data_IF_104634688142
#
_entry.id   IF_104634688142
#
_cell.length_a   1.000
_cell.length_b   1.000
_cell.length_c   1.000
_cell.angle_alpha   90.00
_cell.angle_beta   90.00
_cell.angle_gamma   90.00
#
_symmetry.space_group_name_H-M   'P 1'
#
loop_
_entity.id
_entity.type
_entity.pdbx_description
1 polymer ?
#
# COMPACT_ATOMS: atom_id res chain seq x y z
N UNK A 1 19.20 15.97 -12.15
CA UNK A 1 19.25 14.87 -12.76
C UNK A 1 18.19 13.98 -11.67
N UNK A 2 19.43 13.45 -11.07
CA UNK A 2 19.26 12.34 -10.04
C UNK A 2 17.65 12.30 -9.13
N UNK A 3 17.73 13.75 -8.70
CA UNK A 3 16.04 14.09 -7.73
C UNK A 3 15.00 14.35 -8.84
N UNK A 4 14.63 14.21 -9.74
CA UNK A 4 13.78 14.78 -10.90
C UNK A 4 13.43 13.22 -11.14
N UNK A 5 14.50 12.33 -11.24
CA UNK A 5 13.95 10.53 -11.99
C UNK A 5 13.52 10.22 -10.15
N UNK A 6 14.25 10.64 -9.01
CA UNK A 6 13.52 9.83 -8.22
C UNK A 6 11.80 10.58 -7.73
N UNK A 7 11.66 11.44 -7.81
CA UNK A 7 10.54 12.02 -8.09
C UNK A 7 9.20 11.26 -9.22
N UNK A 8 9.89 11.26 -9.72
CA UNK A 8 8.58 10.66 -11.39
C UNK A 8 8.76 8.99 -10.81
N UNK A 9 9.68 8.57 -10.71
CA UNK A 9 10.00 7.23 -9.99
C UNK A 9 9.41 6.70 -9.01
N UNK A 10 8.92 7.56 -7.64
CA UNK A 10 7.66 7.88 -6.49
C UNK A 10 6.46 7.90 -6.63
N UNK A 11 5.99 8.68 -8.05
CA UNK A 11 5.39 9.29 -8.39
C UNK A 11 3.98 7.90 -9.23
N UNK A 12 5.52 7.22 -10.18
CA UNK A 12 4.23 6.45 -10.83
C UNK A 12 4.51 4.80 -10.34
N UNK A 13 5.02 4.45 -9.01
CA UNK A 13 5.08 3.27 -8.05
C UNK A 13 4.08 3.97 -7.08
N UNK A 14 3.49 5.25 -6.63
CA UNK A 14 2.62 5.67 -5.96
C UNK A 14 1.50 5.59 -6.77
N UNK A 15 1.19 5.86 -8.05
CA UNK A 15 -0.47 5.37 -9.25
C UNK A 15 -0.44 3.99 -9.13
N UNK A 16 0.46 3.03 -9.66
CA UNK A 16 0.88 1.96 -9.66
C UNK A 16 0.58 1.24 -7.98
N UNK A 17 1.13 1.82 -7.48
CA UNK A 17 0.28 1.29 -5.83
C UNK A 17 -1.35 0.84 -5.75
N UNK A 18 -1.84 2.75 -5.82
CA UNK A 18 -3.08 2.81 -5.72
C UNK A 18 -3.37 2.15 -6.58
N UNK A 19 -3.18 1.83 -8.13
CA UNK A 19 -4.55 0.75 -9.10
C UNK A 19 -4.22 -0.33 -8.16
N UNK A 20 -3.24 -1.06 -8.03
CA UNK A 20 -3.47 -2.56 -7.30
C UNK A 20 -4.17 -2.57 -6.04
N UNK A 21 -4.00 -1.21 -5.36
CA UNK A 21 -4.59 -1.70 -3.71
C UNK A 21 -6.17 -1.22 -4.10
N UNK A 22 -6.29 -0.61 -4.95
CA UNK A 22 -7.80 -0.12 -4.81
C UNK A 22 -8.42 -1.85 -5.78
N UNK A 23 -8.08 -2.11 -6.99
CA UNK A 23 -8.54 -3.61 -7.47
C UNK A 23 -8.39 -4.39 -6.43
N UNK A 24 -7.77 -4.96 -5.56
CA UNK A 24 -7.68 -5.59 -4.54
C UNK A 24 -8.90 -5.60 -3.23
N UNK A 25 -9.16 -4.21 -2.90
CA UNK A 25 -10.38 -3.77 -2.29
C UNK A 25 -11.86 -4.43 -3.02
N UNK A 26 -11.69 -3.85 -4.72
CA UNK A 26 -12.56 -4.38 -5.18
C UNK A 26 -12.62 -6.03 -5.07
N UNK A 27 -11.82 -6.56 -5.19
CA UNK A 27 -12.30 -8.52 -5.50
C UNK A 27 -12.33 -8.46 -4.09
N UNK A 28 -11.89 -8.19 -2.92
CA UNK A 28 -12.27 -8.84 -1.87
C UNK A 28 -13.86 -8.32 -1.29
N UNK A 29 -14.26 -6.87 -1.85
CA UNK A 29 -15.68 -6.37 -1.65
C UNK A 29 -16.48 -7.45 -2.51
N UNK A 30 -16.04 -7.59 -3.67
CA UNK A 30 -16.96 -8.71 -4.18
C UNK A 30 -16.82 -10.31 -3.80
N UNK A 31 -16.18 -10.80 -2.69
CA UNK A 31 -16.33 -12.05 -2.08
C UNK A 31 -15.40 -13.12 -2.82
N UNK A 32 -14.36 -12.30 -4.11
CA UNK A 32 -13.94 -13.53 -4.98
C UNK A 32 -12.78 -13.90 -5.03
N UNK A 33 -11.80 -13.64 -3.30
CA UNK A 33 -10.79 -14.06 -3.11
C UNK A 33 -10.77 -15.38 -2.32
N UNK A 34 -11.40 -15.80 -1.81
CA UNK A 34 -11.27 -16.95 -1.01
C UNK A 34 -13.19 -17.33 -0.88
N UNK A 35 -13.75 -17.13 -2.25
CA UNK A 35 -14.97 -18.05 -2.21
C UNK A 35 -15.01 -19.18 -1.66
N UNK A 36 -14.36 -20.24 -1.09
CA UNK A 36 -14.32 -21.73 -0.96
C UNK A 36 -14.25 -21.27 0.95
N UNK A 37 -13.62 -20.33 1.67
CA UNK A 37 -13.72 -20.00 2.90
C UNK A 37 -14.77 -19.35 3.24
N UNK A 38 -15.80 -19.14 3.18
CA UNK A 38 -17.35 -18.36 3.27
C UNK A 38 -17.25 -18.62 4.55
N UNK A 39 -16.84 -17.91 5.82
CA UNK A 39 -16.71 -17.74 8.05
C UNK A 39 -18.09 -16.86 7.81
N UNK A 40 -18.90 -17.05 7.31
CA UNK A 40 -20.39 -16.94 7.43
C UNK A 40 -20.68 -16.03 9.10
N UNK A 41 -19.92 -16.32 10.09
CA UNK A 41 -20.76 -16.24 11.50
C UNK A 41 -19.52 -15.03 12.16
N UNK A 42 -18.46 -13.94 11.13
CA UNK A 42 -17.57 -13.17 11.30
C UNK A 42 -16.72 -12.13 9.79
N UNK A 43 -18.51 -12.20 9.81
CA UNK A 43 -18.34 -11.44 8.25
C UNK A 43 -17.07 -10.15 8.03
N UNK A 44 -16.73 -9.18 9.05
CA UNK A 44 -15.77 -7.93 8.75
C UNK A 44 -14.63 -9.00 9.21
N UNK A 45 -14.49 -9.54 9.72
CA UNK A 45 -12.78 -10.24 10.03
C UNK A 45 -12.17 -11.08 8.62
N UNK A 46 -13.63 -11.39 7.92
CA UNK A 46 -12.83 -12.40 6.44
C UNK A 46 -12.56 -11.25 6.14
N UNK A 47 -13.87 -9.93 5.84
CA UNK A 47 -13.24 -8.94 4.86
C UNK A 47 -12.03 -8.62 4.93
N UNK A 48 -11.45 -8.08 6.29
CA UNK A 48 -10.06 -7.34 7.02
C UNK A 48 -9.23 -8.24 6.53
N UNK A 49 -9.33 -10.13 6.79
CA UNK A 49 -7.82 -10.82 6.11
C UNK A 49 -8.14 -11.31 4.79
N UNK A 50 -9.18 -10.46 3.16
CA UNK A 50 -8.76 -11.19 2.66
C UNK A 50 -7.98 -9.28 1.89
N UNK A 51 -8.42 -8.22 2.61
CA UNK A 51 -8.01 -6.88 2.03
C UNK A 51 -6.19 -7.44 2.45
N UNK A 52 -5.89 -7.60 3.73
CA UNK A 52 -4.49 -7.88 3.91
C UNK A 52 -3.14 -8.80 3.19
N UNK A 53 -4.26 -9.73 2.67
CA UNK A 53 -3.38 -10.77 1.78
C UNK A 53 -3.56 -9.59 0.34
N UNK A 54 -4.79 -9.47 -0.12
CA UNK A 54 -4.60 -8.72 -1.64
C UNK A 54 -3.79 -7.61 -1.33
N UNK A 55 -3.59 -6.58 -0.93
CA UNK A 55 -2.83 -5.41 -0.06
C UNK A 55 -1.62 -5.89 0.09
N UNK A 56 -1.14 -6.54 0.82
CA UNK A 56 -0.32 -7.32 1.11
C UNK A 56 0.84 -7.92 0.13
N UNK A 57 0.36 -8.47 -0.37
CA UNK A 57 1.04 -8.55 -1.78
C UNK A 57 0.95 -7.50 -2.71
N UNK A 58 0.09 -6.74 -3.11
CA UNK A 58 -0.10 -5.51 -3.97
C UNK A 58 1.30 -4.53 -3.22
N UNK A 59 1.38 -4.78 -1.89
CA UNK A 59 3.12 -3.37 -1.57
C UNK A 59 3.80 -4.13 -1.81
N UNK A 60 4.13 -6.04 -2.01
CA UNK A 60 5.57 -6.17 -2.05
C UNK A 60 6.21 -5.69 -3.73
N UNK A 61 5.13 -5.25 -4.72
CA UNK A 61 6.00 -4.74 -6.34
C UNK A 61 6.46 -4.00 -5.94
N UNK A 62 6.18 -2.46 -4.85
CA UNK A 62 6.39 -1.18 -4.97
C UNK A 62 7.83 -1.58 -3.57
N UNK A 63 7.90 -2.53 -2.98
CA UNK A 63 8.84 -2.41 -1.67
C UNK A 63 10.25 -2.86 -2.53
N UNK A 64 9.73 -4.29 -3.29
CA UNK A 64 10.64 -4.72 -4.10
C UNK A 64 11.56 -4.09 -5.03
N UNK A 65 10.59 -2.93 -5.72
CA UNK A 65 10.99 -1.97 -6.54
C UNK A 65 12.14 -0.94 -6.16
N UNK A 66 11.86 -0.02 -5.00
CA UNK A 66 12.28 0.69 -4.13
C UNK A 66 13.47 0.16 -4.08
N UNK A 67 13.36 -1.77 -3.35
CA UNK A 67 14.94 -1.76 -2.59
C UNK A 67 15.96 -2.02 -3.47
N UNK A 68 15.74 -2.39 -4.79
CA UNK A 68 15.88 -2.54 -5.75
C UNK A 68 16.90 -1.16 -6.49
N UNK A 69 16.08 -0.16 -6.56
CA UNK A 69 16.69 0.85 -6.91
C UNK A 69 17.01 2.20 -6.29
N UNK A 70 16.60 2.33 -5.06
CA UNK A 70 16.66 3.42 -4.62
C UNK A 70 16.78 2.94 -2.97
N UNK A 71 17.90 1.88 -2.82
CA UNK A 71 17.98 1.33 -1.49
C UNK A 71 18.59 2.13 -0.14
N UNK A 72 19.49 3.58 -0.82
CA UNK A 72 19.70 4.21 0.14
C UNK A 72 18.89 5.36 0.67
N UNK A 73 17.60 5.11 -0.24
CA UNK A 73 16.30 6.33 -0.07
C UNK A 73 15.16 5.37 0.33
N UNK A 74 15.86 4.22 1.07
CA UNK A 74 14.04 3.38 0.57
C UNK A 74 12.83 4.00 1.44
N UNK A 75 13.24 4.61 2.91
CA UNK A 75 12.44 4.92 3.92
C UNK A 75 11.45 6.30 3.22
N UNK A 76 12.65 6.90 2.88
CA UNK A 76 11.61 8.44 1.65
C UNK A 76 10.88 7.74 1.12
N UNK A 77 11.55 7.19 0.12
CA UNK A 77 10.73 6.46 -1.27
C UNK A 77 9.10 6.13 -0.55
N UNK A 78 9.10 5.49 0.55
CA UNK A 78 7.66 4.24 0.30
C UNK A 78 7.35 5.20 1.06
N UNK A 79 7.85 6.67 2.13
CA UNK A 79 6.80 7.37 2.74
C UNK A 79 5.90 7.86 1.56
N UNK A 80 7.12 8.35 0.22
CA UNK A 80 6.18 9.24 -0.72
C UNK A 80 5.56 8.21 -1.33
N UNK A 81 5.70 7.01 -2.02
CA UNK A 81 4.41 5.93 -2.73
C UNK A 81 3.19 6.19 -1.77
N UNK A 82 3.22 5.98 -0.42
CA UNK A 82 2.17 6.10 0.50
C UNK A 82 1.73 7.21 0.64
N UNK A 83 2.22 8.49 0.41
CA UNK A 83 1.42 9.61 0.51
C UNK A 83 0.60 9.95 -0.61
N UNK A 84 1.65 9.50 -1.78
CA UNK A 84 0.55 9.22 -3.01
C UNK A 84 -0.10 8.69 -3.28
N UNK A 85 -0.43 7.71 -2.59
CA UNK A 85 -1.64 6.11 -2.95
C UNK A 85 -2.36 6.84 -2.13
N UNK A 86 -2.31 7.30 -0.96
CA UNK A 86 -3.34 8.16 -0.34
C UNK A 86 -4.31 9.30 -0.72
N UNK A 87 -3.30 9.89 -1.56
CA UNK A 87 -3.74 11.16 -2.19
C UNK A 87 -4.80 10.68 -3.46
N UNK A 88 -4.47 9.57 -4.16
CA UNK A 88 -5.10 8.81 -5.84
C UNK A 88 -6.46 8.40 -4.89
N UNK A 89 -6.24 7.66 -3.95
CA UNK A 89 -7.19 6.72 -2.72
C UNK A 89 -8.41 7.32 -2.93
N UNK A 90 -7.92 8.83 -1.94
CA UNK A 90 -8.86 9.60 -1.58
C UNK A 90 -9.60 11.00 -2.82
N UNK A 91 -8.88 10.75 -4.02
CA UNK A 91 -9.43 11.59 -5.29
C UNK A 91 -10.24 10.38 -6.20
N UNK A 92 -10.75 9.16 -5.96
CA UNK A 92 -10.85 8.22 -6.44
C UNK A 92 -12.29 9.07 -7.83
N UNK A 93 -13.10 9.77 -6.82
CA UNK A 93 -14.40 10.51 -7.89
C UNK A 93 -14.02 11.78 -8.12
N UNK A 94 -12.34 12.33 -8.36
CA UNK A 94 -12.07 14.03 -8.16
C UNK A 94 -11.25 13.93 -9.09
N UNK A 95 -10.75 15.13 -9.18
CA UNK A 95 -9.29 15.96 -9.51
C UNK A 95 -8.34 14.86 -9.08
N UNK A 96 -7.33 14.02 -9.97
CA UNK A 96 -6.55 13.19 -9.11
C UNK A 96 -5.32 13.50 -8.39
N UNK A 97 -4.75 14.72 -8.68
CA UNK A 97 -3.45 15.42 -7.83
C UNK A 97 -4.26 16.56 -7.60
N UNK A 98 -5.71 17.27 -6.18
CA UNK A 98 -6.26 17.24 -5.61
C UNK A 98 -5.34 17.27 -4.57
N UNK A 99 -4.72 18.32 -3.82
CA UNK A 99 -4.05 17.80 -2.78
C UNK A 99 -4.98 17.61 -1.33
N UNK A 100 -6.28 17.79 -1.22
CA UNK A 100 -7.39 17.61 -0.43
C UNK A 100 -7.57 16.08 -0.53
N UNK A 101 -7.38 15.14 -1.43
CA UNK A 101 -7.24 14.26 -1.45
C UNK A 101 -6.61 13.18 -0.15
N UNK A 102 -5.58 13.61 0.26
CA UNK A 102 -5.10 13.11 1.81
C UNK A 102 -6.02 13.16 2.79
N UNK A 103 -6.39 14.49 3.11
CA UNK A 103 -7.09 14.53 3.72
C UNK A 103 -8.77 13.79 3.36
N UNK A 104 -9.28 13.56 2.70
CA UNK A 104 -10.82 13.09 2.14
C UNK A 104 -10.33 11.34 2.23
N UNK A 105 -9.40 10.70 2.08
CA UNK A 105 -8.64 9.36 2.41
C UNK A 105 -9.01 9.19 4.35
N UNK A 106 -7.88 10.16 4.79
CA UNK A 106 -7.82 10.15 6.24
C UNK A 106 -9.34 10.43 6.93
N UNK A 107 -10.39 11.22 6.91
CA UNK A 107 -11.45 11.51 7.16
C UNK A 107 -12.51 10.46 6.96
N UNK A 108 -12.79 10.02 5.48
CA UNK A 108 -13.33 8.56 5.02
C UNK A 108 -12.96 7.66 6.30
N UNK A 109 -11.76 6.92 5.82
CA UNK A 109 -11.19 5.71 6.11
C UNK A 109 -10.87 5.41 7.89
N UNK A 110 -10.11 6.31 8.26
CA UNK A 110 -9.95 6.81 9.60
C UNK A 110 -10.84 7.34 11.36
N UNK A 111 -11.53 8.89 10.19
CA UNK A 111 -12.23 9.10 11.24
C UNK A 111 -13.76 8.68 10.95
N UNK A 112 -14.45 8.13 10.07
CA UNK A 112 -15.60 7.84 9.95
C UNK A 112 -16.06 6.62 9.07
N UNK A 113 -14.67 5.99 8.91
CA UNK A 113 -14.63 4.62 8.54
C UNK A 113 -14.91 3.62 9.76
N UNK A 114 -15.48 2.64 9.24
CA UNK A 114 -15.71 1.16 9.81
C UNK A 114 -14.68 0.39 10.32
N UNK A 115 -14.78 -0.93 11.15
CA UNK A 115 -13.22 -1.50 11.25
C UNK A 115 -12.66 -2.05 10.34
N UNK A 116 -13.55 -2.59 8.99
CA UNK A 116 -12.85 -2.66 7.44
C UNK A 116 -11.84 -1.69 6.92
N UNK A 117 -12.92 -0.47 7.14
CA UNK A 117 -12.15 1.20 6.48
C UNK A 117 -10.49 1.04 7.39
N UNK A 118 -10.79 1.27 8.19
CA UNK A 118 -9.58 1.70 9.38
C UNK A 118 -8.45 0.41 8.74
N UNK A 119 -9.24 -0.77 8.85
CA UNK A 119 -7.99 -2.08 8.50
C UNK A 119 -6.90 -2.03 6.87
N UNK A 120 -8.25 -1.13 6.56
CA UNK A 120 -8.01 -1.17 4.94
C UNK A 120 -6.34 0.34 4.74
N UNK A 121 -6.85 1.02 5.72
CA UNK A 121 -6.36 2.28 6.00
C UNK A 121 -4.53 1.65 6.63
N UNK A 122 -4.63 0.94 7.88
CA UNK A 122 -3.39 0.97 8.30
C UNK A 122 -2.77 -0.14 7.48
N UNK A 123 -3.06 -0.82 6.11
CA UNK A 123 -2.54 -2.27 5.27
C UNK A 123 -2.26 -1.47 4.26
N UNK A 124 -2.38 -0.25 3.97
CA UNK A 124 -1.51 0.87 3.11
C UNK A 124 -0.72 1.17 3.52
N UNK A 125 -0.90 2.07 4.52
CA UNK A 125 -0.07 2.68 5.22
C UNK A 125 1.30 1.60 5.63
N UNK A 126 0.65 0.38 6.39
CA UNK A 126 2.32 -0.47 7.08
C UNK A 126 2.77 -1.29 6.25
N UNK A 127 1.98 -1.68 5.43
CA UNK A 127 2.65 -3.02 4.48
C UNK A 127 3.89 -3.08 3.68
N UNK A 128 3.71 -1.84 3.22
CA UNK A 128 5.37 -1.07 2.17
C UNK A 128 6.17 -1.34 2.78
N UNK A 129 5.87 -0.68 4.52
CA UNK A 129 7.33 -0.57 4.84
C UNK A 129 7.74 -2.31 5.51
N UNK A 130 6.65 -2.95 6.04
CA UNK A 130 6.81 -4.29 6.58
C UNK A 130 7.61 -5.50 5.68
N UNK A 131 7.32 -5.38 3.88
CA UNK A 131 7.70 -5.61 3.34
C UNK A 131 9.44 -5.22 3.23
N UNK A 132 9.63 -4.04 3.38
CA UNK A 132 11.19 -3.33 3.01
C UNK A 132 11.63 -3.42 4.08
N UNK A 133 11.21 -3.97 5.72
CA UNK A 133 11.82 -4.37 6.80
C UNK A 133 12.40 -5.75 6.49
N UNK A 134 11.89 -6.57 5.90
CA UNK A 134 11.87 -8.07 5.60
C UNK A 134 12.89 -7.93 4.85
N UNK A 135 13.04 -7.47 3.25
CA UNK A 135 14.26 -7.47 1.85
C UNK A 135 15.06 -6.96 2.90
N UNK A 136 15.27 -5.77 4.02
CA UNK A 136 16.88 -5.85 4.36
C UNK A 136 16.95 -6.57 5.35
N UNK A 137 16.54 -7.43 6.00
CA UNK A 137 16.76 -8.76 7.20
C UNK A 137 17.45 -9.28 6.17
N UNK A 138 16.89 -9.89 5.16
CA UNK A 138 17.41 -11.08 4.17
C UNK A 138 18.51 -10.95 3.54
N UNK A 139 18.57 -9.39 3.01
CA UNK A 139 19.76 -8.84 2.59
C UNK A 139 21.24 -8.72 3.75
N UNK A 140 21.18 -8.61 4.73
CA UNK A 140 22.03 -8.50 5.79
C UNK A 140 22.27 -10.40 6.14
N UNK A 141 21.30 -11.30 6.01
CA UNK A 141 21.97 -12.05 6.20
C UNK A 141 22.48 -12.84 5.17
N UNK A 142 22.50 -12.28 4.13
CA UNK A 142 23.16 -12.87 2.43
C UNK A 142 24.53 -12.19 2.54
N UNK A 143 24.60 -10.59 2.97
CA UNK A 143 25.82 -10.20 3.18
C UNK A 143 26.57 -9.55 4.31
N UNK A 144 27.03 -10.52 4.88
CA UNK A 144 26.73 -9.59 6.91
C UNK A 144 28.24 -8.70 6.44
N UNK A 145 28.76 -8.14 5.75
CA UNK A 145 30.34 -7.77 6.24
C UNK A 145 30.44 -6.52 5.26
N UNK A 146 29.82 -5.81 4.43
CA UNK A 146 29.19 -4.12 3.90
C UNK A 146 28.92 -3.58 4.39
N UNK A 147 29.46 -2.83 5.54
CA UNK A 147 29.41 -1.67 6.00
C UNK A 147 30.69 -0.63 6.00
#
# INVERSE_FOLDING_TARGET
MAFIKSIIFTGVLGYLYFLITISMIGIASARKFFWWFDWQDNFHFYHIAQNFFGIGLAALLPAYLIFCYERTRMWMVSCCIVLFSMLFQGNINAFILDPIGIYRFLHVSLFYGDIGSIGVFLEILVLPFFWLWIFKCISKSQWPNNL
#
